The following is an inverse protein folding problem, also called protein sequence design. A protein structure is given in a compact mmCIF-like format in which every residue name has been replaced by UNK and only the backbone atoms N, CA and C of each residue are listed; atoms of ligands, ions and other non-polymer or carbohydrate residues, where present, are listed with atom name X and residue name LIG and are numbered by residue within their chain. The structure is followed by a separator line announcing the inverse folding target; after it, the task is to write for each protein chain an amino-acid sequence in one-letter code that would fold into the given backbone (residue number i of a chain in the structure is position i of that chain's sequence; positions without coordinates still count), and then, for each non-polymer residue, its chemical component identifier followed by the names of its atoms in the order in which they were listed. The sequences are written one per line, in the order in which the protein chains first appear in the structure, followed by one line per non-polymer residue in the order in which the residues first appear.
data_IF_331973765879
#
_entry.id   IF_331973765879
#
_cell.length_a   1.000
_cell.length_b   1.000
_cell.length_c   1.000
_cell.angle_alpha   90.00
_cell.angle_beta   90.00
_cell.angle_gamma   90.00
#
_symmetry.space_group_name_H-M   'P 1'
#
loop_
_entity.id
_entity.type
_entity.pdbx_description
1 polymer ?
#
# COMPACT_ATOMS: atom_id res chain seq x y z
N UNK A 1 -19.39 16.32 15.87
CA UNK A 1 -19.46 16.94 14.53
C UNK A 1 -20.12 15.64 13.25
N UNK A 2 -20.71 15.46 12.64
CA UNK A 2 -21.18 14.34 11.95
C UNK A 2 -20.02 14.41 10.85
N UNK A 3 -19.50 15.43 10.30
CA UNK A 3 -18.18 15.46 9.23
C UNK A 3 -17.00 14.70 9.93
N UNK A 4 -16.68 15.50 10.94
CA UNK A 4 -15.78 14.98 12.01
C UNK A 4 -15.75 13.47 12.13
N UNK A 5 -16.47 13.10 12.70
CA UNK A 5 -17.04 11.56 12.95
C UNK A 5 -16.80 10.60 11.70
N UNK A 6 -17.09 11.06 10.36
CA UNK A 6 -16.93 10.72 9.43
C UNK A 6 -15.53 10.08 8.57
N UNK A 7 -14.84 11.89 9.03
CA UNK A 7 -12.96 11.62 8.62
C UNK A 7 -12.46 10.52 9.64
N UNK A 8 -12.88 10.90 10.79
CA UNK A 8 -11.85 9.84 11.80
C UNK A 8 -12.32 8.88 11.59
N UNK A 9 -13.28 8.53 11.14
CA UNK A 9 -13.40 6.86 11.20
C UNK A 9 -12.60 5.96 9.62
N UNK A 10 -12.28 7.34 8.57
CA UNK A 10 -11.68 6.38 8.02
C UNK A 10 -10.17 5.99 8.23
N UNK A 11 -9.74 6.58 9.64
CA UNK A 11 -8.43 6.47 10.03
C UNK A 11 -8.66 5.69 11.29
N UNK A 12 -9.93 5.57 11.74
CA UNK A 12 -10.34 4.53 13.08
C UNK A 12 -10.94 3.07 12.24
N UNK A 13 -10.88 3.18 10.91
CA UNK A 13 -10.98 1.45 10.64
C UNK A 13 -9.73 0.81 10.88
N UNK A 14 -8.88 1.18 11.38
CA UNK A 14 -7.42 0.49 11.55
C UNK A 14 -8.24 -0.68 13.09
N UNK A 15 -7.81 -1.86 12.83
CA UNK A 15 -7.79 -2.73 14.10
C UNK A 15 -7.32 -2.71 15.00
N UNK A 16 -7.65 -2.82 16.63
CA UNK A 16 -6.13 -2.73 16.81
C UNK A 16 -4.77 -3.31 16.76
N UNK A 17 -4.94 -4.44 16.31
CA UNK A 17 -4.29 -5.47 15.88
C UNK A 17 -2.86 -4.40 14.25
N UNK A 18 -4.03 -3.74 13.57
CA UNK A 18 -3.12 -3.33 13.03
C UNK A 18 -2.20 -1.81 13.22
N UNK A 19 -3.11 -1.23 13.59
CA UNK A 19 -2.74 -0.34 14.65
C UNK A 19 -1.49 -0.23 15.43
N UNK A 20 -1.34 -1.40 15.93
CA UNK A 20 0.07 -1.92 16.82
C UNK A 20 0.53 -2.02 15.70
N UNK A 21 0.80 -3.01 14.82
CA UNK A 21 1.71 -3.21 13.82
C UNK A 21 2.40 -2.08 13.54
N UNK A 22 1.62 -0.95 13.08
CA UNK A 22 2.00 0.31 12.44
C UNK A 22 2.98 1.28 13.26
N UNK A 23 2.06 1.31 15.08
CA UNK A 23 3.25 1.78 15.53
C UNK A 23 4.14 0.93 15.94
N UNK A 24 4.50 -0.04 15.99
CA UNK A 24 5.78 -0.71 16.27
C UNK A 24 7.22 -0.62 14.91
N UNK A 25 6.38 -0.29 13.87
CA UNK A 25 6.99 -0.05 12.78
C UNK A 25 8.50 0.77 13.01
N UNK A 26 9.59 -0.28 12.24
CA UNK A 26 11.16 0.83 12.72
C UNK A 26 11.07 1.86 11.66
N UNK A 27 11.89 2.97 11.92
CA UNK A 27 12.01 3.62 10.99
C UNK A 27 12.29 3.26 9.69
N UNK A 28 12.57 3.88 8.89
CA UNK A 28 12.68 3.64 6.65
C UNK A 28 12.09 2.35 7.13
N UNK A 29 10.89 1.69 7.63
CA UNK A 29 9.85 0.94 6.91
C UNK A 29 8.42 1.25 6.75
N UNK A 30 7.76 0.64 6.26
CA UNK A 30 6.37 0.64 5.86
C UNK A 30 5.27 -0.24 5.92
N UNK A 31 4.22 0.17 6.19
CA UNK A 31 3.06 -1.54 5.98
C UNK A 31 2.29 -0.83 5.14
N UNK A 32 2.01 -1.84 4.00
CA UNK A 32 0.38 -1.69 3.24
C UNK A 32 -0.49 -3.00 3.88
N UNK A 33 -1.85 -2.38 3.62
CA UNK A 33 -3.02 -2.92 4.39
C UNK A 33 -3.66 -3.18 2.92
N UNK A 34 -4.38 -4.35 2.88
CA UNK A 34 -5.34 -4.31 1.84
C UNK A 34 -6.91 -3.71 2.28
N UNK A 35 -7.14 -2.88 1.92
CA UNK A 35 -8.60 -1.72 3.06
C UNK A 35 -9.66 -2.93 1.93
N UNK A 36 -9.51 -2.68 0.97
CA UNK A 36 -11.09 -3.45 -0.09
C UNK A 36 -10.33 -4.29 -1.23
N UNK A 37 -10.74 -5.33 -1.46
CA UNK A 37 -10.73 -6.54 -2.09
C UNK A 37 -10.74 -7.56 -2.29
N UNK A 38 -9.88 -9.08 -2.50
CA UNK A 38 -9.39 -9.97 -2.30
C UNK A 38 -8.48 -10.01 -1.01
N UNK A 39 -8.68 -11.00 0.24
CA UNK A 39 -8.06 -11.26 0.83
C UNK A 39 -7.68 -9.63 2.00
N UNK A 40 -8.71 -9.10 2.27
CA UNK A 40 -9.40 -7.92 2.95
C UNK A 40 -8.53 -7.95 4.16
N UNK A 41 -7.82 -6.97 5.09
CA UNK A 41 -6.77 -6.98 6.08
C UNK A 41 -5.66 -7.84 5.76
N UNK A 42 -5.28 -8.26 4.54
CA UNK A 42 -3.56 -8.73 4.30
C UNK A 42 -2.77 -7.36 4.74
N UNK A 43 -1.54 -7.84 5.31
CA UNK A 43 -0.43 -6.67 5.17
C UNK A 43 0.81 -6.92 5.05
N UNK A 44 1.50 -6.11 4.27
CA UNK A 44 2.79 -6.39 3.51
C UNK A 44 3.54 -5.53 4.47
N UNK A 45 4.87 -6.07 4.46
CA UNK A 45 5.62 -5.30 5.20
C UNK A 45 6.38 -4.86 4.20
N UNK A 46 6.82 -3.25 4.16
CA UNK A 46 7.88 -2.85 2.99
C UNK A 46 9.34 -2.36 3.85
N UNK A 47 10.10 -2.96 4.16
CA UNK A 47 11.36 -2.97 4.70
C UNK A 47 12.74 -3.14 3.79
N UNK A 48 12.54 -3.07 2.59
CA UNK A 48 13.76 -3.31 1.52
C UNK A 48 13.36 -2.08 0.20
N UNK A 49 14.57 -1.55 -0.24
CA UNK A 49 14.67 -1.09 -0.89
C UNK A 49 13.69 -0.84 -2.19
N UNK A 50 13.43 -1.93 -3.01
CA UNK A 50 12.57 -2.30 -4.00
C UNK A 50 11.90 -3.71 -3.50
N UNK A 51 10.01 -3.61 -3.81
CA UNK A 51 9.58 -4.36 -3.14
C UNK A 51 8.65 -4.86 -4.27
N UNK A 52 8.88 -5.80 -5.39
CA UNK A 52 8.16 -5.72 -6.40
C UNK A 52 6.83 -6.71 -6.16
N UNK A 53 5.75 -6.10 -6.68
CA UNK A 53 4.01 -6.48 -7.03
C UNK A 53 3.55 -7.32 -7.87
N UNK A 54 3.15 -8.45 -8.12
CA UNK A 54 2.52 -9.02 -8.94
C UNK A 54 1.54 -10.37 -8.85
N UNK A 55 1.36 -10.54 -10.33
CA UNK A 55 0.51 -12.04 -10.59
C UNK A 55 1.56 -13.21 -10.30
N UNK A 56 2.92 -13.23 -9.70
CA UNK A 56 3.86 -14.19 -9.79
C UNK A 56 4.40 -14.54 -8.65
N UNK A 57 4.77 -16.01 -8.61
CA UNK A 57 5.29 -16.62 -7.17
C UNK A 57 6.18 -15.98 -6.65
N UNK A 58 7.08 -15.31 -7.91
CA UNK A 58 8.23 -15.13 -7.20
C UNK A 58 8.72 -13.32 -6.85
N UNK A 59 7.14 -12.98 -6.96
CA UNK A 59 6.46 -11.74 -6.54
C UNK A 59 6.82 -11.23 -4.94
N UNK A 60 7.73 -10.43 -4.33
CA UNK A 60 7.82 -9.73 -3.29
C UNK A 60 6.61 -9.74 -2.33
N UNK A 61 5.52 -9.19 -2.97
CA UNK A 61 3.83 -9.00 -2.75
C UNK A 61 3.04 -9.90 -3.75
N UNK A 62 2.76 -10.94 -3.84
CA UNK A 62 2.37 -11.64 -4.31
C UNK A 62 0.76 -11.87 -4.37
N UNK A 63 0.24 -11.21 -5.17
CA UNK A 63 -1.64 -10.92 -5.33
C UNK A 63 -1.80 -11.70 -6.87
N UNK A 64 -2.70 -12.64 -6.35
CA UNK A 64 -3.02 -13.93 -7.30
C UNK A 64 -4.55 -13.47 -7.57
N UNK A 65 -4.77 -12.58 -8.56
CA UNK A 65 -5.65 -12.36 -9.32
C UNK A 65 -5.90 -12.14 -10.68
N UNK A 66 -6.64 -12.15 -11.31
CA UNK A 66 -6.45 -12.04 -12.76
C UNK A 66 -6.48 -10.54 -13.28
N UNK A 67 -7.18 -9.58 -11.95
CA UNK A 67 -7.00 -8.02 -13.06
C UNK A 67 -5.50 -7.59 -12.15
N UNK A 68 -4.41 -8.44 -11.64
CA UNK A 68 -3.16 -7.61 -11.10
C UNK A 68 -2.29 -8.46 -12.71
N UNK A 69 -1.52 -7.81 -12.88
CA UNK A 69 -0.40 -8.12 -13.95
C UNK A 69 0.88 -8.73 -13.23
N UNK A 70 1.46 -10.27 -14.19
CA UNK A 70 2.34 -10.70 -13.47
C UNK A 70 3.79 -9.93 -12.73
N UNK A 71 4.34 -8.36 -13.68
CA UNK A 71 5.03 -8.01 -13.53
C UNK A 71 4.21 -6.26 -13.09
N UNK A 72 3.54 -5.87 -11.92
CA UNK A 72 2.48 -5.15 -12.40
C UNK A 72 2.84 -3.40 -11.52
N UNK A 73 3.55 -3.84 -10.64
CA UNK A 73 4.39 -2.32 -9.67
C UNK A 73 5.30 -2.60 -8.88
N UNK A 74 5.86 -2.01 -8.62
CA UNK A 74 7.30 -1.83 -7.54
C UNK A 74 7.11 -0.87 -6.88
N UNK A 75 7.01 -1.24 -5.26
CA UNK A 75 7.49 0.16 -3.92
C UNK A 75 9.07 0.51 -4.02
N UNK A 76 9.28 1.32 -4.14
CA UNK A 76 10.62 1.75 -3.89
C UNK A 76 10.47 2.84 -2.62
N UNK A 77 12.08 2.08 -2.14
CA UNK A 77 12.56 3.18 -0.78
C UNK A 77 13.77 3.93 -1.01
N UNK A 78 13.63 5.46 -0.88
CA UNK A 78 14.97 5.82 -1.04
C UNK A 78 15.06 6.71 -0.12
N UNK A 79 16.03 6.47 1.05
CA UNK A 79 15.76 6.81 2.59
C UNK A 79 15.12 6.72 3.74
N UNK A 80 13.70 7.49 3.84
CA UNK A 80 12.75 7.13 4.52
C UNK A 80 11.17 7.47 4.17
N UNK A 81 11.70 7.51 2.41
CA UNK A 81 10.41 8.46 1.48
C UNK A 81 10.06 6.87 0.36
N UNK A 82 8.88 6.64 0.39
CA UNK A 82 8.74 5.48 -0.89
C UNK A 82 8.05 6.35 -1.73
N UNK A 83 7.65 5.62 -3.04
CA UNK A 83 7.02 5.48 -4.00
C UNK A 83 6.69 4.31 -4.31
N UNK A 84 5.94 4.46 -5.14
CA UNK A 84 5.16 2.94 -6.07
C UNK A 84 5.61 3.87 -7.71
N UNK A 85 5.88 2.55 -8.76
CA UNK A 85 5.75 2.62 -10.09
C UNK A 85 5.42 1.44 -10.98
N UNK A 86 4.81 1.68 -11.77
CA UNK A 86 4.17 1.34 -12.73
C UNK A 86 5.31 0.46 -13.64
N UNK A 87 4.84 -1.10 -13.93
CA UNK A 87 5.43 -1.71 -14.74
C UNK A 87 4.64 -2.27 -16.07
N UNK A 88 4.34 -1.58 -16.73
CA UNK A 88 3.44 -0.85 -17.61
C UNK A 88 2.61 -2.47 -17.48
N UNK A 89 1.91 -2.07 -16.47
CA UNK A 89 0.87 -3.31 -16.58
C UNK A 89 -0.37 -2.79 -17.27
N UNK A 90 -1.18 -3.82 -16.95
CA UNK A 90 -2.63 -3.91 -18.08
C UNK A 90 -3.36 -3.41 -17.99
N UNK A 91 -3.63 -3.44 -16.42
CA UNK A 91 -4.91 -2.46 -15.63
C UNK A 91 -4.60 -1.28 -15.15
N UNK A 92 -3.22 -0.81 -15.16
CA UNK A 92 -2.27 0.01 -14.75
C UNK A 92 -2.74 0.19 -13.09
N UNK A 93 -1.69 1.38 -12.49
CA UNK A 93 -1.84 1.43 -10.96
C UNK A 93 -2.24 2.70 -10.84
N UNK A 94 -3.43 3.08 -9.70
CA UNK A 94 -3.92 4.17 -9.09
C UNK A 94 -3.34 4.83 -8.20
N UNK A 95 -3.14 5.80 -7.56
CA UNK A 95 -2.45 6.71 -6.71
C UNK A 95 -3.95 7.47 -6.69
N UNK A 96 -4.55 7.36 -5.32
CA UNK A 96 -5.61 8.47 -4.56
C UNK A 96 -6.38 8.63 -5.40
N UNK A 97 -6.93 7.34 -6.51
CA UNK A 97 -7.62 7.17 -7.49
C UNK A 97 -7.45 7.99 -9.26
N UNK A 98 -6.18 8.19 -8.90
CA UNK A 98 -5.93 8.51 -10.05
C UNK A 98 -4.60 7.75 -10.72
N UNK A 99 -4.91 7.14 -12.44
CA UNK A 99 -4.06 6.54 -12.95
C UNK A 99 -2.34 7.49 -13.26
N UNK A 100 -1.26 6.38 -12.34
CA UNK A 100 -0.18 7.49 -12.39
C UNK A 100 1.23 6.08 -13.33
N UNK A 101 2.48 6.72 -13.79
CA UNK A 101 2.86 5.95 -13.80
C UNK A 101 4.13 5.99 -12.75
N UNK A 102 4.34 6.72 -12.12
CA UNK A 102 4.78 6.46 -10.79
C UNK A 102 4.38 7.61 -9.61
N UNK A 103 4.17 7.75 -7.91
CA UNK A 103 3.73 8.47 -7.23
C UNK A 103 4.57 8.32 -6.15
N UNK A 104 5.26 9.56 -5.30
CA UNK A 104 5.33 9.10 -4.00
C UNK A 104 4.04 9.35 -3.07
N UNK A 105 4.36 8.36 -2.11
CA UNK A 105 3.50 7.75 -1.31
C UNK A 105 3.72 8.72 0.00
N UNK A 106 2.68 9.09 0.75
CA UNK A 106 2.50 9.67 2.08
C UNK A 106 1.70 8.93 2.76
N UNK A 107 1.45 9.14 4.08
CA UNK A 107 1.12 8.27 5.29
C UNK A 107 -0.82 8.22 4.93
N UNK A 108 -1.05 7.16 4.94
CA UNK A 108 -2.80 7.24 4.72
C UNK A 108 -2.83 7.27 3.48
N UNK A 109 -1.92 7.36 2.24
CA UNK A 109 -2.30 7.48 1.06
C UNK A 109 -2.93 6.02 0.25
N UNK A 110 -3.82 5.85 -0.76
CA UNK A 110 -4.64 4.55 -1.27
C UNK A 110 -3.33 4.38 -2.61
N UNK A 111 -3.80 2.87 -2.95
CA UNK A 111 -2.77 2.65 -3.93
C UNK A 111 -3.50 1.46 -4.79
N UNK A 112 -4.00 1.82 -5.56
CA UNK A 112 -5.00 0.33 -5.99
C UNK A 112 -4.03 -0.17 -7.31
N UNK A 113 -3.98 -1.63 -7.31
CA UNK A 113 -3.51 -2.43 -7.92
C UNK A 113 -4.46 -3.76 -8.33
N UNK A 114 -4.83 -3.90 -9.74
CA UNK A 114 -5.80 -4.56 -10.20
C UNK A 114 -7.33 -3.97 -9.18
N UNK A 115 -7.90 -5.44 -8.64
CA UNK A 115 -9.21 -5.23 -7.42
C UNK A 115 -8.64 -4.76 -5.96
N UNK A 116 -7.26 -4.98 -5.91
CA UNK A 116 -6.62 -4.41 -4.71
C UNK A 116 -6.90 -3.18 -4.12
N UNK A 117 -7.17 -2.83 -3.40
CA UNK A 117 -6.92 -1.20 -2.80
C UNK A 117 -6.24 -1.29 -1.35
N UNK A 118 -4.94 -1.02 -1.28
CA UNK A 118 -4.07 -0.42 -0.28
C UNK A 118 -4.20 0.57 -0.13
N UNK A 119 -3.53 0.74 1.31
CA UNK A 119 -3.36 2.28 2.34
C UNK A 119 -1.78 1.89 2.47
N UNK A 120 -1.03 3.09 2.70
CA UNK A 120 0.01 3.10 2.83
C UNK A 120 0.19 3.63 4.53
N UNK A 121 1.09 3.06 5.25
CA UNK A 121 1.08 3.33 6.60
C UNK A 121 2.90 3.71 7.09
N UNK A 122 3.16 4.94 7.00
CA UNK A 122 4.49 5.03 7.29
C UNK A 122 5.06 4.74 8.68
N UNK A 123 6.46 4.46 8.90
CA UNK A 123 6.69 4.56 10.31
C UNK A 123 6.14 5.29 11.04
N UNK A 124 5.64 5.13 12.65
CA UNK A 124 5.27 6.71 12.92
C UNK A 124 6.57 7.55 13.79
N UNK A 125 7.92 7.16 13.27
CA UNK A 125 9.40 7.72 13.59
C UNK A 125 9.66 8.35 12.80
N UNK A 126 9.21 8.48 11.38
CA UNK A 126 9.57 9.12 9.80
C UNK A 126 8.25 10.04 10.14
N UNK A 127 7.39 10.70 10.77
CA UNK A 127 6.31 11.57 10.48
C UNK A 127 6.36 12.06 11.62
#
# INVERSE_FOLDING_TARGET
NFSEDLIESDQETLSEEERAAVDALPSGNALLIVRRGPNQGARFLLDSDVTSVGRHPNADIFLDDVTVSRRHAEFKRSGKTFSVSDLASLNGTQYEGDRVESAELVNGSEVQIGKYHLTFFASKKDI
#
